data_IF_383446673436
#
_entry.id   IF_383446673436
#
_cell.length_a   1.000
_cell.length_b   1.000
_cell.length_c   1.000
_cell.angle_alpha   90.00
_cell.angle_beta   90.00
_cell.angle_gamma   90.00
#
_symmetry.space_group_name_H-M   'P 1'
#
loop_
_entity.id
_entity.type
_entity.pdbx_description
1 polymer ?
#
# COMPACT_ATOMS: atom_id res chain seq x y z
N UNK A 1 -9.43 -2.49 -16.08
CA UNK A 1 -9.33 -3.45 -15.16
C UNK A 1 -8.55 -3.58 -13.97
N UNK A 2 -8.55 -2.81 -12.42
CA UNK A 2 -6.74 -2.96 -11.92
C UNK A 2 -6.32 -4.75 -12.00
N UNK A 3 -4.95 -4.70 -12.38
CA UNK A 3 -4.15 -5.76 -12.34
C UNK A 3 -3.12 -5.29 -11.01
N UNK A 4 -2.81 -6.88 -10.60
CA UNK A 4 -1.77 -7.35 -9.51
C UNK A 4 -0.69 -7.98 -10.20
N UNK A 5 0.82 -7.21 -9.87
CA UNK A 5 1.86 -8.29 -10.14
C UNK A 5 1.87 -9.01 -8.68
N UNK A 6 1.94 -10.74 -9.15
CA UNK A 6 1.83 -11.42 -8.35
C UNK A 6 3.58 -11.91 -8.02
N UNK A 7 3.53 -12.47 -6.82
CA UNK A 7 5.33 -12.74 -6.21
C UNK A 7 6.00 -13.73 -7.79
N UNK A 8 7.20 -13.83 -7.66
CA UNK A 8 8.19 -13.10 -7.50
C UNK A 8 8.75 -12.52 -8.33
N UNK A 9 7.74 -11.74 -9.73
CA UNK A 9 8.19 -11.43 -10.72
C UNK A 9 7.52 -10.70 -11.01
N UNK A 10 7.61 -8.62 -11.18
CA UNK A 10 7.31 -7.82 -11.57
C UNK A 10 6.52 -7.87 -12.95
N UNK A 11 7.02 -8.85 -14.04
CA UNK A 11 6.23 -9.38 -15.31
C UNK A 11 4.91 -10.44 -15.33
N UNK A 12 5.14 -10.76 -13.73
CA UNK A 12 3.48 -11.59 -13.70
C UNK A 12 2.58 -11.20 -13.18
N UNK A 13 1.46 -10.75 -14.01
CA UNK A 13 0.11 -9.91 -13.82
C UNK A 13 -0.84 -10.41 -13.56
N UNK A 14 -1.83 -10.88 -12.81
CA UNK A 14 -2.85 -10.96 -12.92
C UNK A 14 -3.73 -10.00 -12.57
N UNK A 15 -5.23 -10.20 -13.23
CA UNK A 15 -6.24 -8.91 -12.43
C UNK A 15 -6.20 -9.10 -11.09
N UNK A 16 -6.95 -8.50 -10.74
CA UNK A 16 -6.78 -8.30 -9.26
C UNK A 16 -8.35 -8.84 -8.78
N UNK A 17 -9.44 -9.28 -9.09
CA UNK A 17 -10.40 -10.41 -9.64
C UNK A 17 -10.27 -11.72 -9.03
N UNK A 18 -9.02 -12.16 -9.73
CA UNK A 18 -8.51 -13.49 -9.40
C UNK A 18 -8.18 -13.21 -8.51
N UNK A 19 -7.02 -12.85 -7.85
CA UNK A 19 -6.63 -12.93 -6.56
C UNK A 19 -7.64 -12.41 -5.19
N UNK A 20 -8.81 -12.08 -5.33
CA UNK A 20 -9.82 -11.95 -4.56
C UNK A 20 -9.65 -12.83 -3.58
N UNK A 21 -9.73 -12.17 -1.66
CA UNK A 21 -9.63 -13.61 -1.22
C UNK A 21 -8.33 -13.28 -0.17
N UNK A 22 -7.48 -13.49 -1.18
CA UNK A 22 -6.08 -13.76 -0.80
C UNK A 22 -5.95 -12.25 0.27
N UNK A 23 -5.50 -13.66 1.67
CA UNK A 23 -5.47 -12.28 2.69
C UNK A 23 -4.26 -11.92 3.02
N UNK A 24 -4.13 -10.39 3.55
CA UNK A 24 -2.94 -9.90 3.92
C UNK A 24 -2.53 -9.58 5.29
N UNK A 25 -1.35 -9.28 5.29
CA UNK A 25 -0.94 -8.95 6.86
C UNK A 25 -0.37 -8.12 6.63
N UNK A 26 0.22 -7.03 5.28
CA UNK A 26 0.16 -5.78 5.67
C UNK A 26 0.01 -5.45 4.37
N UNK A 27 -0.31 -4.08 4.29
CA UNK A 27 -0.58 -3.34 3.12
C UNK A 27 0.54 -2.18 3.52
N UNK A 28 1.73 -1.88 2.22
CA UNK A 28 2.52 -0.74 1.98
C UNK A 28 2.11 0.03 1.40
N UNK A 29 1.87 1.30 1.53
CA UNK A 29 1.80 2.68 0.52
C UNK A 29 2.77 3.55 0.69
N UNK A 30 3.26 4.04 -0.55
CA UNK A 30 4.16 5.20 -0.49
C UNK A 30 5.52 4.67 -0.60
N UNK A 31 6.19 5.26 -1.90
CA UNK A 31 7.40 4.63 -2.37
C UNK A 31 7.80 5.65 -3.35
N UNK A 32 9.21 5.82 -3.91
CA UNK A 32 9.59 7.00 -4.22
C UNK A 32 8.39 6.60 -5.77
N UNK A 33 7.71 5.30 -6.06
CA UNK A 33 6.90 5.28 -7.55
C UNK A 33 5.38 5.76 -7.11
N UNK A 34 5.26 5.42 -5.63
CA UNK A 34 3.24 5.99 -5.64
C UNK A 34 3.42 6.70 -3.77
N UNK A 35 4.56 7.52 -3.68
CA UNK A 35 3.88 7.80 -2.28
C UNK A 35 4.21 9.63 -2.33
N UNK A 36 3.85 10.20 -3.99
CA UNK A 36 3.23 11.71 -3.96
C UNK A 36 1.81 12.64 -3.38
N UNK A 37 2.21 13.30 -3.47
CA UNK A 37 0.85 14.16 -2.80
C UNK A 37 -0.70 13.26 -3.35
N UNK A 38 -0.51 13.42 -4.64
CA UNK A 38 -1.85 13.00 -5.54
C UNK A 38 -2.28 11.45 -5.00
N UNK A 39 -1.39 10.75 -4.92
CA UNK A 39 -1.56 9.22 -4.26
C UNK A 39 -1.64 9.01 -2.72
N UNK A 40 -1.31 10.31 -1.64
CA UNK A 40 -1.64 9.98 -0.47
C UNK A 40 -3.32 10.45 -0.45
N UNK A 41 -3.77 11.70 -1.38
CA UNK A 41 -4.83 11.95 -1.68
C UNK A 41 -6.15 11.27 -1.59
N UNK A 42 -4.83 10.17 -3.09
CA UNK A 42 -6.02 9.59 -3.36
C UNK A 42 -6.54 8.06 -2.44
N UNK A 43 -5.74 7.81 -1.55
CA UNK A 43 -5.61 6.82 -0.38
C UNK A 43 -6.71 7.41 0.39
N UNK A 44 -6.64 8.68 1.23
CA UNK A 44 -7.36 9.37 1.59
C UNK A 44 -8.22 9.39 1.88
N UNK A 45 -9.05 9.63 0.74
CA UNK A 45 -10.47 10.03 -0.10
C UNK A 45 -11.13 8.24 0.44
N UNK A 46 -10.52 7.40 -0.67
CA UNK A 46 -10.73 6.02 -0.33
C UNK A 46 -11.25 5.65 1.21
N UNK A 47 -10.04 6.07 2.33
CA UNK A 47 -10.60 5.32 3.79
C UNK A 47 -10.65 6.54 4.61
N UNK A 48 -11.17 7.36 4.26
CA UNK A 48 -11.63 8.36 4.99
C UNK A 48 -12.98 7.92 5.53
N UNK A 49 -13.30 8.47 6.94
CA UNK A 49 -14.37 7.57 8.00
C UNK A 49 -14.14 6.31 8.43
N UNK A 50 -13.43 5.72 7.80
CA UNK A 50 -13.64 3.77 7.84
C UNK A 50 -12.16 3.44 8.40
N UNK A 51 -12.25 2.47 9.00
CA UNK A 51 -11.51 1.75 9.30
C UNK A 51 -10.66 0.25 8.15
N UNK A 52 -9.06 0.60 8.61
CA UNK A 52 -8.15 -0.71 8.05
C UNK A 52 -8.48 -1.49 8.42
N UNK A 53 -8.40 -2.90 7.98
CA UNK A 53 -8.66 -4.42 8.93
C UNK A 53 -7.42 -4.97 9.35
N UNK A 54 -6.04 -4.56 8.36
CA UNK A 54 -4.98 -5.23 8.03
C UNK A 54 -3.86 -4.00 8.22
N UNK A 55 -2.79 -4.37 8.77
CA UNK A 55 -1.67 -3.43 9.37
C UNK A 55 -1.29 -2.83 7.91
N UNK A 56 -1.57 -1.28 8.05
CA UNK A 56 -1.22 -0.60 6.83
C UNK A 56 -0.47 0.45 7.47
N UNK A 57 0.86 0.63 6.19
CA UNK A 57 1.88 1.46 6.46
C UNK A 57 1.97 2.16 5.26
N UNK A 58 1.95 3.85 5.93
CA UNK A 58 1.63 4.82 4.28
C UNK A 58 2.86 5.60 4.74
N UNK A 59 3.63 6.05 3.75
CA UNK A 59 5.16 6.32 3.90
C UNK A 59 5.22 7.75 2.47
N UNK A 60 5.09 9.48 2.84
CA UNK A 60 5.25 9.71 2.04
C UNK A 60 6.52 9.91 1.21
N UNK A 61 6.55 10.11 0.12
CA UNK A 61 7.69 10.18 -0.83
C UNK A 61 8.64 11.44 -0.34
N UNK A 62 8.27 12.35 -0.01
CA UNK A 62 9.62 13.09 0.73
C UNK A 62 9.08 14.00 1.74
N UNK A 63 9.50 14.95 2.10
CA UNK A 63 9.34 15.70 3.47
C UNK A 63 8.35 16.90 2.58
N UNK A 64 8.77 17.16 1.33
CA UNK A 64 7.57 18.19 0.65
C UNK A 64 6.26 17.87 1.25
N UNK A 65 6.54 16.26 0.40
CA UNK A 65 4.57 16.17 0.15
C UNK A 65 3.96 15.63 1.66
N UNK A 66 4.83 15.57 2.46
CA UNK A 66 4.56 15.51 4.00
C UNK A 66 4.13 16.35 4.51
N UNK A 67 4.56 17.51 3.87
CA UNK A 67 4.05 18.88 4.88
C UNK A 67 2.75 19.43 3.52
N UNK A 68 2.72 19.25 2.80
CA UNK A 68 1.06 18.94 2.10
C UNK A 68 0.10 18.46 2.53
N UNK A 69 0.69 16.96 2.63
CA UNK A 69 -0.16 16.32 3.54
C UNK A 69 -0.73 16.48 4.71
N UNK A 70 0.16 16.85 5.88
CA UNK A 70 -0.35 17.67 6.84
C UNK A 70 -1.09 19.02 6.73
N UNK A 71 -0.55 20.16 6.04
CA UNK A 71 -1.59 21.01 6.13
C UNK A 71 -2.96 21.49 4.99
N UNK A 72 -3.16 20.16 4.23
CA UNK A 72 -4.46 19.69 3.61
C UNK A 72 -5.18 19.07 4.39
N UNK A 73 -5.05 18.14 5.66
CA UNK A 73 -5.51 16.91 6.43
C UNK A 73 -5.83 15.94 5.81
N UNK A 74 -4.78 15.71 4.88
CA UNK A 74 -4.95 14.24 3.85
C UNK A 74 -4.28 13.17 5.21
N UNK A 75 -3.30 14.01 5.98
CA UNK A 75 -2.79 12.90 6.88
C UNK A 75 -3.99 12.54 7.67
N UNK A 76 -4.32 13.31 8.86
CA UNK A 76 -5.54 13.19 9.17
C UNK A 76 -6.19 12.16 9.18
N UNK A 77 -6.71 12.02 7.62
CA UNK A 77 -7.81 11.20 7.23
C UNK A 77 -6.97 9.90 7.22
N UNK A 78 -5.95 9.71 6.89
CA UNK A 78 -4.92 8.42 7.00
C UNK A 78 -4.66 7.98 8.76
N UNK A 79 -4.64 8.69 8.80
CA UNK A 79 -4.31 8.36 10.71
C UNK A 79 -5.48 7.98 11.34
N UNK A 80 -6.32 8.61 10.88
CA UNK A 80 -8.04 8.34 11.60
C UNK A 80 -8.62 7.21 11.21
N UNK A 81 -8.04 6.68 10.20
CA UNK A 81 -8.41 5.53 9.53
C UNK A 81 -7.84 4.10 9.83
N UNK A 82 -6.28 4.43 10.96
CA UNK A 82 -6.05 3.75 11.93
C UNK A 82 -4.52 2.99 11.08
N UNK A 83 -4.07 3.77 9.92
CA UNK A 83 -3.02 3.79 9.49
C UNK A 83 -1.72 4.48 9.85
N UNK A 84 -0.46 3.30 10.24
CA UNK A 84 0.69 3.84 10.09
C UNK A 84 1.62 4.78 9.57
N UNK A 85 1.89 6.59 9.82
CA UNK A 85 2.54 7.13 8.75
C UNK A 85 4.16 6.96 9.00
N UNK A 86 4.69 6.32 8.62
CA UNK A 86 6.16 6.58 8.47
C UNK A 86 6.93 7.86 7.97
N UNK A 87 8.09 8.11 8.08
CA UNK A 87 8.78 9.13 7.92
C UNK A 87 9.37 9.09 6.37
N UNK A 88 9.55 10.17 5.83
CA UNK A 88 9.93 9.94 3.93
C UNK A 88 11.06 9.08 3.99
N UNK A 89 10.48 8.69 3.13
CA UNK A 89 12.01 7.10 2.83
C UNK A 89 11.41 6.01 2.27
N UNK A 90 12.41 5.40 1.90
CA UNK A 90 12.05 3.63 1.71
C UNK A 90 11.33 2.89 2.19
N UNK A 91 11.60 2.83 3.61
CA UNK A 91 10.77 2.32 4.58
C UNK A 91 11.05 0.50 3.72
N UNK A 92 10.13 -0.32 4.30
CA UNK A 92 10.31 -1.86 3.85
C UNK A 92 11.06 -2.21 2.22
N UNK A 93 10.70 -0.94 1.97
CA UNK A 93 11.30 -1.19 0.30
C UNK A 93 12.53 -2.59 -0.28
N UNK A 94 13.38 -1.99 0.72
CA UNK A 94 14.76 -3.13 0.93
C UNK A 94 15.01 -3.99 1.92
N UNK A 95 13.63 -4.12 2.79
CA UNK A 95 14.03 -4.87 3.72
C UNK A 95 14.46 -4.82 5.00
N UNK A 96 15.09 -3.07 5.23
CA UNK A 96 16.09 -2.52 6.38
C UNK A 96 14.90 -2.10 7.33
N UNK A 97 14.04 -1.46 7.45
CA UNK A 97 12.93 -1.23 8.48
C UNK A 97 11.88 -0.22 7.53
N UNK A 98 10.92 -0.25 9.33
CA UNK A 98 9.25 0.88 9.02
C UNK A 98 8.28 0.02 8.39
N UNK A 99 8.81 -1.81 8.68
CA UNK A 99 7.19 -2.12 8.41
C UNK A 99 8.06 -3.60 7.44
N UNK A 100 9.06 -4.33 7.67
CA UNK A 100 9.26 -5.52 7.09
C UNK A 100 8.82 -6.60 7.83
N UNK A 101 8.18 -7.61 6.61
CA UNK A 101 7.73 -8.57 6.79
C UNK A 101 8.20 -9.79 7.06
N UNK A 102 7.11 -10.62 7.69
CA UNK A 102 7.81 -11.74 8.48
C UNK A 102 7.48 -12.70 7.41
N UNK A 103 8.15 -14.26 7.52
CA UNK A 103 8.11 -15.62 6.96
C UNK A 103 6.73 -15.80 6.86
N UNK A 104 6.04 -16.25 6.01
CA UNK A 104 4.80 -16.41 5.41
C UNK A 104 3.93 -15.25 5.79
N UNK A 105 4.37 -14.20 5.58
CA UNK A 105 3.31 -12.62 5.68
C UNK A 105 3.09 -12.33 4.15
N UNK A 106 1.93 -11.65 3.92
CA UNK A 106 1.68 -11.45 2.37
C UNK A 106 1.63 -10.04 2.68
N UNK A 107 2.31 -9.50 1.49
CA UNK A 107 2.18 -8.01 1.29
C UNK A 107 1.73 -7.85 0.53
N UNK A 108 0.48 -6.61 0.81
CA UNK A 108 0.31 -5.62 -1.18
C UNK A 108 0.95 -4.76 -0.88
N UNK A 109 1.70 -3.87 -1.99
CA UNK A 109 2.65 -3.13 -1.76
C UNK A 109 2.29 -2.04 -3.08
N UNK A 110 2.57 -0.90 -2.54
CA UNK A 110 2.51 0.64 -3.81
C UNK A 110 3.90 0.32 -4.25
N UNK A 111 4.81 -0.19 -3.85
CA UNK A 111 6.48 -0.28 -4.60
C UNK A 111 6.43 -0.80 -6.23
N UNK A 112 7.83 -0.81 -6.60
CA UNK A 112 7.90 -2.20 -7.98
C UNK A 112 8.49 -3.04 -7.74
N UNK A 113 8.89 -3.36 -7.18
CA UNK A 113 9.68 -4.78 -6.81
C UNK A 113 9.27 -5.70 -5.61
N UNK A 114 8.97 -6.93 -6.38
CA UNK A 114 8.21 -8.11 -5.45
C UNK A 114 9.21 -9.56 -5.42
N UNK A 115 10.92 -9.08 -5.64
CA UNK A 115 11.74 -9.80 -5.65
C UNK A 115 11.50 -10.92 -4.59
N UNK A 116 11.93 -12.40 -4.02
CA UNK A 116 11.58 -13.20 -2.69
C UNK A 116 12.67 -12.52 -2.17
N UNK A 117 12.56 -12.28 -0.58
CA UNK A 117 12.89 -11.37 0.55
C UNK A 117 13.75 -10.68 0.20
N UNK A 118 12.50 -9.48 -0.59
CA UNK A 118 12.65 -8.06 -1.13
C UNK A 118 12.28 -7.05 0.13
N UNK A 119 11.52 -7.09 1.32
CA UNK A 119 10.72 -6.29 1.77
C UNK A 119 10.80 -7.26 3.52
N UNK A 120 11.69 -8.27 3.35
CA UNK A 120 12.05 -9.21 4.43
C UNK A 120 11.87 -10.77 3.96
N UNK A 121 12.68 -11.38 5.29
CA UNK A 121 13.12 -12.77 4.66
C UNK A 121 11.52 -14.15 4.77
N UNK A 122 11.20 -14.68 3.99
CA UNK A 122 10.14 -15.29 3.81
C UNK A 122 8.96 -15.02 3.16
N UNK A 123 8.56 -13.58 3.18
CA UNK A 123 7.38 -12.92 2.79
C UNK A 123 7.10 -12.64 1.55
N UNK A 124 5.64 -12.89 0.75
CA UNK A 124 5.34 -12.57 -0.18
C UNK A 124 5.05 -11.17 -0.73
N UNK A 125 5.14 -10.70 -1.73
CA UNK A 125 4.70 -9.32 -2.36
C UNK A 125 4.15 -8.98 -3.41
N UNK A 126 2.90 -8.66 -3.22
CA UNK A 126 1.77 -8.18 -4.30
C UNK A 126 2.39 -6.77 -4.66
N UNK A 127 2.25 -6.74 -6.04
CA UNK A 127 2.42 -5.02 -6.52
C UNK A 127 1.38 -4.68 -6.91
N UNK A 128 0.34 -3.46 -6.16
CA UNK A 128 -0.43 -2.71 -7.20
C UNK A 128 -1.12 -1.48 -6.99
N UNK A 129 -1.38 -0.68 -7.66
CA UNK A 129 -2.12 0.54 -7.60
C UNK A 129 -2.38 1.06 -6.33
N UNK A 130 -2.24 2.02 -5.88
CA UNK A 130 -3.10 3.10 -4.75
C UNK A 130 -4.74 2.96 -4.51
N UNK A 131 -5.16 2.58 -5.63
CA UNK A 131 -6.70 2.42 -5.40
C UNK A 131 -6.65 0.92 -4.71
N UNK A 132 -6.51 0.45 -5.63
CA UNK A 132 -6.37 -1.29 -4.99
C UNK A 132 -5.98 -1.91 -3.75
N UNK A 133 -4.66 -1.11 -3.03
CA UNK A 133 -4.18 -1.16 -1.80
C UNK A 133 -5.02 -0.45 -0.80
N UNK A 134 -5.66 0.88 -1.47
CA UNK A 134 -6.80 1.12 -0.38
C UNK A 134 -7.86 0.25 -0.25
N UNK A 135 -8.67 -0.12 -0.91
CA UNK A 135 -9.48 -1.13 -0.63
C UNK A 135 -9.31 -2.30 0.16
N UNK A 136 -7.84 -2.65 -0.39
CA UNK A 136 -7.64 -4.04 0.24
C UNK A 136 -7.20 -3.40 1.44
N UNK A 137 -6.62 -2.67 2.40
CA UNK A 137 -6.55 -2.48 3.62
C UNK A 137 -7.62 -2.29 3.95
N UNK A 138 -8.71 -1.70 3.50
CA UNK A 138 -10.14 -1.56 4.37
C UNK A 138 -10.64 -3.51 4.65
N UNK A 139 -10.20 -4.03 3.43
CA UNK A 139 -10.98 -5.41 3.67
C UNK A 139 -10.33 -6.44 4.26
N UNK A 140 -8.95 -6.13 4.61
CA UNK A 140 -8.05 -7.13 5.54
C UNK A 140 -7.10 -8.33 3.81
N UNK A 141 -8.18 -8.19 3.06
CA UNK A 141 -7.54 -9.19 1.68
C UNK A 141 -7.27 -8.21 0.06
N UNK A 142 -6.82 -9.32 -0.90
CA UNK A 142 -6.87 -8.39 -1.76
C UNK A 142 -8.25 -8.00 -2.50
N UNK A 143 -8.72 -7.11 -3.07
CA UNK A 143 -10.10 -6.03 -3.18
C UNK A 143 -9.72 -5.56 -4.11
N UNK A 144 -11.04 -5.29 -5.28
CA UNK A 144 -11.25 -4.77 -6.45
C UNK A 144 -11.75 -3.41 -6.36
N UNK A 145 -10.71 -2.18 -6.58
CA UNK A 145 -11.37 -0.93 -6.14
C UNK A 145 -12.66 -0.60 -7.42
N UNK A 146 -13.70 0.23 -7.11
CA UNK A 146 -14.86 0.65 -8.01
C UNK A 146 -14.50 1.78 -8.93
N UNK A 147 -15.18 2.07 -10.08
CA UNK A 147 -14.41 3.02 -10.74
C UNK A 147 -14.28 4.40 -10.38
N UNK A 148 -15.04 4.72 -9.15
CA UNK A 148 -15.21 5.92 -8.25
C UNK A 148 -13.97 6.25 -7.69
N UNK A 149 -13.40 4.64 -6.97
CA UNK A 149 -12.00 5.09 -6.34
C UNK A 149 -10.77 5.31 -7.29
N UNK A 150 -11.08 5.15 -8.92
CA UNK A 150 -9.61 5.27 -9.52
C UNK A 150 -9.65 7.14 -9.63
N UNK A 151 -10.74 7.67 -10.32
CA UNK A 151 -11.03 8.62 -10.89
C UNK A 151 -10.52 9.73 -9.87
#
# INVERSE_FOLDING_TARGET
>A
MPLVAVPHRVDNVREAAALAGTRLDQVFVGTCTNGRFEDLRRFARIVRGKKVATRTIVIPASRAVLQEAVGTGVLADIIAAGCIVGTPGCGPCLGTHAGVIGEGEVCLSTANRNFKSRMGVGGEIYLSSVATAAVSALAGEIAVPEEEDVR
#
